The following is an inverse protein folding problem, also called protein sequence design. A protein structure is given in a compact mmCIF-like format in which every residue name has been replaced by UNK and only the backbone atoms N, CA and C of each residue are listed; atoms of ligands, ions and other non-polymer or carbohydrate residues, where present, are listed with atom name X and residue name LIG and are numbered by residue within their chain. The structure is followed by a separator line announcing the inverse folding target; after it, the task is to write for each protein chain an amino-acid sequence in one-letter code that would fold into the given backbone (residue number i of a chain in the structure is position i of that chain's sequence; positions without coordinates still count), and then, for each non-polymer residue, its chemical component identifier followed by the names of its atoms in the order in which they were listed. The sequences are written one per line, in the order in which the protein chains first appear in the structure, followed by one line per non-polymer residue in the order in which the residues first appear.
data_IF_332094291895
#
_entry.id   IF_332094291895
#
_cell.length_a   1.000
_cell.length_b   1.000
_cell.length_c   1.000
_cell.angle_alpha   90.00
_cell.angle_beta   90.00
_cell.angle_gamma   90.00
#
_symmetry.space_group_name_H-M   'P 1'
#
loop_
_entity.id
_entity.type
_entity.pdbx_description
1 polymer ?
#
# COMPACT_ATOMS: atom_id res chain seq x y z
N UNK A 1 54.34 29.26 -7.47
CA UNK A 1 53.30 29.07 -8.41
C UNK A 1 51.73 28.88 -7.16
N UNK A 2 51.43 30.15 -7.29
CA UNK A 2 50.22 29.95 -6.43
C UNK A 2 48.91 29.12 -7.48
N UNK A 3 48.83 27.97 -6.46
CA UNK A 3 47.95 26.91 -7.29
C UNK A 3 46.06 27.99 -7.12
N UNK A 4 45.52 28.28 -7.77
CA UNK A 4 43.99 28.78 -7.99
C UNK A 4 43.20 27.99 -7.04
N UNK A 5 42.34 28.63 -6.14
CA UNK A 5 41.58 27.70 -5.72
C UNK A 5 40.50 27.43 -5.95
N UNK A 6 40.48 27.43 -7.02
CA UNK A 6 38.71 27.43 -7.76
C UNK A 6 39.05 26.12 -8.21
N UNK A 7 39.93 25.06 -8.36
CA UNK A 7 40.22 23.67 -8.71
C UNK A 7 39.13 22.66 -7.35
N UNK A 8 39.42 23.42 -6.40
CA UNK A 8 38.89 22.39 -5.27
C UNK A 8 37.42 23.09 -4.69
N UNK A 9 37.16 24.03 -5.30
CA UNK A 9 35.65 23.75 -5.33
C UNK A 9 34.76 23.68 -6.24
N UNK A 10 35.50 23.28 -7.06
CA UNK A 10 34.80 22.30 -8.37
C UNK A 10 34.84 21.04 -8.26
N UNK A 11 35.68 20.28 -7.20
CA UNK A 11 35.42 18.85 -7.07
C UNK A 11 34.19 18.39 -6.30
N UNK A 12 34.59 19.29 -5.20
CA UNK A 12 33.23 19.18 -3.87
C UNK A 12 32.19 19.37 -4.75
N UNK A 13 31.69 20.21 -5.68
CA UNK A 13 30.50 20.52 -6.11
C UNK A 13 30.02 18.97 -7.34
N UNK A 14 31.07 18.48 -7.53
CA UNK A 14 30.70 16.78 -8.60
C UNK A 14 30.89 16.04 -7.26
N UNK A 15 31.57 15.45 -6.25
CA UNK A 15 30.76 14.65 -5.28
C UNK A 15 29.44 14.68 -4.79
N UNK A 16 28.75 16.10 -4.29
CA UNK A 16 27.65 16.56 -3.92
C UNK A 16 26.44 15.91 -5.11
N UNK A 17 26.64 16.38 -6.14
CA UNK A 17 26.03 16.25 -7.57
C UNK A 17 25.79 14.23 -7.57
N UNK A 18 26.91 13.76 -7.15
CA UNK A 18 26.82 12.05 -7.09
C UNK A 18 26.02 11.00 -6.44
N UNK A 19 26.22 12.25 -5.15
CA UNK A 19 24.99 11.87 -4.02
C UNK A 19 23.98 11.77 -4.41
N UNK A 20 23.45 12.72 -4.70
CA UNK A 20 21.80 13.19 -5.20
C UNK A 20 21.60 12.52 -6.04
N UNK A 21 21.99 12.14 -7.28
CA UNK A 21 21.54 11.34 -8.38
C UNK A 21 21.55 9.67 -7.58
N UNK A 22 22.10 8.95 -7.02
CA UNK A 22 22.14 8.20 -6.24
C UNK A 22 20.98 7.45 -5.57
N UNK A 23 20.52 9.02 -4.33
CA UNK A 23 19.27 8.74 -3.35
C UNK A 23 18.10 8.94 -4.22
N UNK A 24 18.04 9.42 -5.57
CA UNK A 24 17.37 9.71 -6.28
C UNK A 24 16.68 7.60 -7.22
N UNK A 25 17.31 7.65 -7.47
CA UNK A 25 17.56 6.17 -8.50
C UNK A 25 17.48 4.91 -7.12
N UNK A 26 17.46 5.33 -5.98
CA UNK A 26 16.97 3.74 -5.28
C UNK A 26 15.79 4.46 -4.04
N UNK A 27 15.44 5.47 -4.53
CA UNK A 27 14.35 5.45 -4.27
C UNK A 27 13.04 5.07 -5.02
N UNK A 28 13.27 5.11 -6.40
CA UNK A 28 12.89 4.67 -7.68
C UNK A 28 12.38 3.43 -8.16
N UNK A 29 13.60 2.67 -7.24
CA UNK A 29 13.59 1.24 -7.50
C UNK A 29 12.58 0.84 -6.26
N UNK A 30 12.36 1.42 -5.46
CA UNK A 30 11.65 1.01 -4.08
C UNK A 30 10.43 1.44 -4.37
N UNK A 31 10.14 2.50 -4.84
CA UNK A 31 8.60 2.34 -5.78
C UNK A 31 8.09 1.42 -6.66
N UNK A 32 8.82 0.95 -7.19
CA UNK A 32 8.35 0.34 -8.35
C UNK A 32 7.97 -0.91 -7.56
N UNK A 33 8.68 -1.50 -6.34
CA UNK A 33 8.91 -2.44 -5.68
C UNK A 33 7.56 -2.47 -5.42
N UNK A 34 7.07 -0.81 -4.70
CA UNK A 34 5.91 -1.03 -4.03
C UNK A 34 4.68 -1.65 -5.10
N UNK A 35 4.51 -0.75 -5.63
CA UNK A 35 3.43 -0.78 -6.72
C UNK A 35 3.52 -1.90 -7.16
N UNK A 36 4.54 -2.95 -7.60
CA UNK A 36 4.79 -4.33 -8.32
C UNK A 36 4.12 -5.13 -7.46
N UNK A 37 4.93 -5.23 -5.95
CA UNK A 37 4.22 -5.98 -4.79
C UNK A 37 2.81 -5.58 -4.37
N UNK A 38 2.31 -4.55 -4.37
CA UNK A 38 0.78 -4.20 -4.34
C UNK A 38 -0.36 -4.97 -4.77
N UNK A 39 0.18 -5.53 -6.50
CA UNK A 39 -0.56 -5.70 -7.58
C UNK A 39 -0.41 -7.22 -7.17
N UNK A 40 0.70 -7.48 -7.39
CA UNK A 40 1.11 -9.39 -6.60
C UNK A 40 0.64 -9.89 -5.52
N UNK A 41 0.08 -8.90 -4.36
CA UNK A 41 -0.50 -9.41 -3.69
C UNK A 41 -1.25 -10.27 -3.47
N UNK A 42 -1.83 -11.19 -2.06
CA UNK A 42 -2.68 -12.04 -2.42
C UNK A 42 -4.12 -11.35 -2.74
N UNK A 43 -4.15 -10.93 -1.64
CA UNK A 43 -5.20 -9.70 -1.28
C UNK A 43 -5.88 -9.20 -2.56
N UNK A 44 -5.10 -8.35 -3.56
CA UNK A 44 -5.37 -7.72 -4.62
C UNK A 44 -5.53 -8.09 -5.66
N UNK A 45 -4.79 -9.83 -6.34
CA UNK A 45 -5.06 -10.52 -6.92
C UNK A 45 -6.78 -11.91 -6.60
N UNK A 46 -7.10 -11.41 -5.29
CA UNK A 46 -8.35 -12.44 -4.96
C UNK A 46 -9.27 -11.56 -4.43
N UNK A 47 -9.26 -10.68 -3.32
CA UNK A 47 -10.16 -9.89 -3.04
C UNK A 47 -10.65 -8.86 -3.54
N UNK A 48 -9.41 -8.04 -3.70
CA UNK A 48 -10.14 -7.07 -4.61
C UNK A 48 -9.86 -7.36 -6.18
N UNK A 49 -9.66 -8.10 -6.57
CA UNK A 49 -9.54 -8.01 -7.94
C UNK A 49 -10.50 -7.79 -9.15
N UNK A 50 -11.51 -7.51 -8.39
CA UNK A 50 -12.69 -6.92 -9.09
C UNK A 50 -13.15 -4.98 -8.72
N UNK A 51 -11.95 -4.81 -8.00
CA UNK A 51 -12.23 -3.72 -7.91
C UNK A 51 -10.96 -2.59 -9.00
N UNK A 52 -11.20 -1.83 -9.04
CA UNK A 52 -10.12 -0.54 -10.34
C UNK A 52 -9.40 0.34 -9.30
N UNK A 53 -8.58 -0.12 -8.43
CA UNK A 53 -7.15 0.10 -8.28
C UNK A 53 -6.42 0.31 -8.77
N UNK A 54 -5.73 1.62 -8.36
CA UNK A 54 -4.20 2.25 -8.98
C UNK A 54 -3.52 2.73 -8.01
N UNK A 55 -2.59 2.12 -7.81
CA UNK A 55 -1.33 2.13 -6.92
C UNK A 55 -0.28 3.02 -7.70
N UNK A 56 -0.06 4.06 -6.96
CA UNK A 56 1.52 4.97 -7.22
C UNK A 56 1.91 5.39 -5.93
N UNK A 57 3.36 4.85 -5.97
CA UNK A 57 4.31 5.24 -4.99
C UNK A 57 5.30 6.55 -5.24
N UNK A 58 5.43 7.29 -4.75
CA UNK A 58 6.90 8.22 -4.92
C UNK A 58 7.15 8.63 -3.46
N UNK A 59 8.66 7.98 -3.48
CA UNK A 59 9.45 8.28 -1.94
C UNK A 59 8.84 7.52 -0.62
N UNK A 60 8.58 6.31 -1.25
CA UNK A 60 7.89 5.56 -0.35
C UNK A 60 6.38 6.11 0.61
N UNK A 61 5.62 7.11 -0.28
CA UNK A 61 4.44 7.66 -0.25
C UNK A 61 3.42 7.09 -1.03
N UNK A 62 2.35 6.77 -0.51
CA UNK A 62 1.41 5.53 -1.69
C UNK A 62 0.62 6.21 -1.57
N UNK A 63 -0.39 6.33 -3.12
CA UNK A 63 -1.31 7.20 -3.66
C UNK A 63 -2.31 5.92 -4.05
N UNK A 64 -3.58 5.41 -3.20
CA UNK A 64 -5.04 4.53 -4.37
C UNK A 64 -6.06 5.52 -4.83
N UNK A 65 -5.96 5.23 -5.74
CA UNK A 65 -6.78 5.72 -6.15
C UNK A 65 -7.62 4.86 -7.27
N UNK A 66 -8.94 5.78 -7.44
CA UNK A 66 -9.85 4.21 -8.29
C UNK A 66 -11.07 3.98 -7.16
N UNK A 67 -11.92 3.24 -7.93
CA UNK A 67 -13.16 2.67 -7.23
C UNK A 67 -12.79 0.93 -6.37
N UNK A 68 -13.49 1.07 -5.35
CA UNK A 68 -13.66 -0.40 -4.66
C UNK A 68 -15.17 -0.36 -4.60
N UNK A 69 -15.76 -1.90 -4.35
CA UNK A 69 -16.89 -2.36 -4.54
C UNK A 69 -17.85 -1.66 -3.11
N UNK A 70 -16.73 -1.73 -1.83
CA UNK A 70 -16.93 -1.86 -0.48
C UNK A 70 -16.36 -1.11 0.16
N UNK A 71 -16.99 -0.49 1.65
CA UNK A 71 -16.03 -0.04 2.30
C UNK A 71 -14.72 -0.80 3.11
N UNK A 72 -15.20 -2.18 3.05
CA UNK A 72 -14.33 -3.06 3.34
C UNK A 72 -12.97 -3.03 2.56
N UNK A 73 -13.32 -3.06 1.47
CA UNK A 73 -12.15 -3.10 0.51
C UNK A 73 -11.44 -1.90 0.20
N UNK A 74 -11.74 -1.01 0.53
CA UNK A 74 -11.28 0.65 0.79
C UNK A 74 -9.99 0.26 1.74
N UNK A 75 -10.14 0.01 3.25
CA UNK A 75 -9.95 -0.41 3.96
C UNK A 75 -8.78 -2.02 3.97
N UNK A 76 -8.56 -2.34 3.21
CA UNK A 76 -8.26 -3.91 2.73
C UNK A 76 -7.17 -3.35 1.94
N UNK A 77 -7.36 -2.35 0.98
CA UNK A 77 -6.28 -1.98 0.00
C UNK A 77 -5.34 -1.01 0.86
N UNK A 78 -5.69 -0.27 2.19
CA UNK A 78 -4.87 0.39 2.73
C UNK A 78 -4.08 0.07 3.66
N UNK A 79 -4.45 -1.12 4.65
CA UNK A 79 -3.39 -2.04 5.37
C UNK A 79 -2.90 -3.08 4.65
N UNK A 80 -3.33 -3.30 3.24
CA UNK A 80 -2.34 -4.60 2.47
C UNK A 80 -0.95 -3.43 1.92
N UNK A 81 -0.97 -2.29 1.67
CA UNK A 81 -0.27 -1.38 0.93
C UNK A 81 0.67 -0.85 2.77
N UNK A 82 0.08 -0.22 3.30
CA UNK A 82 0.45 -0.39 5.08
C UNK A 82 1.91 -1.49 4.66
N UNK A 83 1.57 -2.33 5.23
CA UNK A 83 2.32 -3.82 5.04
C UNK A 83 3.54 -3.84 4.53
N UNK A 84 3.57 -3.56 3.03
CA UNK A 84 4.72 -3.33 2.11
C UNK A 84 6.12 -3.05 2.62
N UNK A 85 7.27 -3.92 2.31
CA UNK A 85 8.41 -2.96 2.93
C UNK A 85 8.79 -1.90 2.26
N UNK A 86 9.00 -0.61 2.39
CA UNK A 86 8.90 0.41 2.12
C UNK A 86 8.28 1.35 1.99
N UNK A 87 7.04 1.29 2.92
CA UNK A 87 6.12 2.61 2.48
C UNK A 87 6.11 3.03 3.78
N UNK A 88 6.13 4.57 3.79
CA UNK A 88 6.16 5.51 4.55
C UNK A 88 5.05 5.76 5.19
N UNK A 89 4.11 6.33 4.07
CA UNK A 89 2.45 6.29 4.50
C UNK A 89 1.62 6.00 2.99
N UNK A 90 0.21 6.26 3.59
CA UNK A 90 -1.07 5.53 2.29
C UNK A 90 -1.84 7.15 2.52
N UNK A 91 -2.17 7.64 1.42
CA UNK A 91 -2.91 8.41 0.58
C UNK A 91 -3.87 7.69 -0.11
N UNK A 92 -5.59 7.19 0.76
CA UNK A 92 -6.35 6.60 0.20
C UNK A 92 -7.90 7.06 0.22
N UNK A 93 -7.44 7.72 -1.07
CA UNK A 93 -8.38 8.00 -2.21
C UNK A 93 -9.71 7.30 -3.00
N UNK A 94 -9.37 5.92 -2.68
CA UNK A 94 -10.70 5.42 -3.19
C UNK A 94 -12.01 5.63 -3.27
N UNK A 95 -12.98 5.50 -3.97
CA UNK A 95 -14.44 5.60 -3.87
C UNK A 95 -14.83 4.74 -3.68
N UNK A 96 -15.83 4.40 -2.96
CA UNK A 96 -16.97 3.17 -3.06
C UNK A 96 -18.02 3.48 -3.58
N UNK A 97 -18.26 2.02 -4.62
CA UNK A 97 -19.54 2.61 -5.24
C UNK A 97 -20.49 1.79 -5.09
N UNK A 98 -20.10 0.79 -4.32
CA UNK A 98 -21.57 -0.20 -3.56
C UNK A 98 -22.17 -0.02 -2.82
N UNK A 99 -23.63 -0.58 -2.08
CA UNK A 99 -24.12 0.06 -0.76
C UNK A 99 -23.02 -0.73 0.52
N UNK A 100 -22.46 -0.16 1.13
CA UNK A 100 -21.86 -0.37 2.39
C UNK A 100 -22.76 -1.09 3.33
N UNK A 101 -22.00 -2.46 3.99
CA UNK A 101 -23.07 -2.91 4.81
C UNK A 101 -23.86 -1.74 6.19
N UNK A 102 -24.96 -1.90 6.41
CA UNK A 102 -25.38 -1.35 7.62
C UNK A 102 -24.06 -1.29 8.64
N UNK A 103 -23.57 -0.04 9.41
CA UNK A 103 -22.65 -0.59 10.79
C UNK A 103 -23.41 -1.52 11.63
N UNK A 104 -22.68 -2.76 12.00
CA UNK A 104 -23.01 -3.50 12.90
C UNK A 104 -24.18 -4.37 12.33
N UNK A 105 -24.63 -4.38 11.05
CA UNK A 105 -24.84 -5.24 10.62
C UNK A 105 -24.33 -7.11 10.15
N UNK A 106 -24.61 -7.94 10.16
CA UNK A 106 -24.04 -9.41 10.09
C UNK A 106 -22.87 -9.34 9.07
N UNK A 107 -23.52 -8.22 7.73
CA UNK A 107 -22.35 -8.44 6.48
C UNK A 107 -21.09 -7.67 6.80
N UNK A 108 -21.43 -6.71 7.63
CA UNK A 108 -20.25 -5.57 8.22
C UNK A 108 -19.15 -6.88 9.23
N UNK A 109 -19.83 -7.60 10.36
CA UNK A 109 -19.05 -7.90 11.09
C UNK A 109 -18.36 -8.87 10.33
N UNK A 110 -19.29 -9.67 9.48
CA UNK A 110 -18.32 -10.55 8.71
C UNK A 110 -17.09 -9.72 7.87
N UNK A 111 -17.21 -9.02 7.51
CA UNK A 111 -15.95 -8.06 6.51
C UNK A 111 -15.05 -7.91 7.88
N UNK A 112 -15.34 -7.34 8.69
CA UNK A 112 -14.47 -7.14 9.76
C UNK A 112 -13.47 -8.04 10.36
N UNK A 113 -14.09 -9.07 10.67
CA UNK A 113 -13.57 -10.53 10.68
C UNK A 113 -12.48 -10.91 9.98
N UNK A 114 -13.36 -11.02 8.48
CA UNK A 114 -12.02 -11.63 7.51
C UNK A 114 -11.50 -10.75 7.17
N UNK A 115 -11.37 -9.48 7.51
CA UNK A 115 -9.91 -7.96 7.47
C UNK A 115 -9.42 -8.51 8.49
N UNK A 116 -9.34 -8.62 9.68
CA UNK A 116 -8.85 -9.11 10.53
C UNK A 116 -8.04 -10.35 10.43
N UNK A 117 -8.52 -11.06 9.85
CA UNK A 117 -7.91 -12.74 9.81
C UNK A 117 -6.76 -12.83 8.87
N UNK A 118 -7.03 -11.64 7.53
CA UNK A 118 -5.70 -11.79 6.71
C UNK A 118 -4.55 -10.69 7.18
N UNK A 119 -4.65 -10.07 8.07
CA UNK A 119 -3.68 -9.78 8.65
C UNK A 119 -2.88 -10.60 9.50
N UNK A 120 -3.91 -11.70 10.75
CA UNK A 120 -3.25 -12.75 11.58
C UNK A 120 -2.20 -13.17 10.43
N UNK A 121 -0.58 -13.32 11.28
CA UNK A 121 0.39 -14.40 11.27
C UNK A 121 0.29 -15.43 11.26
N UNK A 122 -0.57 -16.03 11.81
CA UNK A 122 -0.75 -17.15 12.12
C UNK A 122 -2.53 -17.88 11.73
N UNK A 123 -2.95 -17.36 11.10
CA UNK A 123 -4.28 -18.01 9.90
C UNK A 123 -4.43 -17.89 8.88
N UNK A 124 -4.61 -19.01 8.34
CA UNK A 124 -4.40 -19.11 6.90
C UNK A 124 -5.83 -18.54 6.64
N UNK A 125 -6.10 -17.31 6.08
CA UNK A 125 -7.75 -16.45 5.68
C UNK A 125 -7.98 -17.71 4.23
N UNK A 126 -7.30 -18.07 3.65
CA UNK A 126 -7.61 -18.60 2.37
C UNK A 126 -8.52 -19.98 2.35
N UNK A 127 -8.53 -20.68 3.79
CA UNK A 127 -8.86 -21.70 4.15
C UNK A 127 -10.20 -21.28 5.87
N UNK A 128 -10.43 -20.13 5.42
CA UNK A 128 -11.42 -19.95 6.55
C UNK A 128 -12.50 -19.10 6.51
N UNK A 129 -13.89 -19.77 7.07
CA UNK A 129 -14.89 -19.26 5.95
C UNK A 129 -15.46 -18.63 7.49
N UNK A 130 -16.11 -17.33 7.12
CA UNK A 130 -16.61 -16.71 8.52
C UNK A 130 -18.33 -16.74 8.03
N UNK A 131 -18.73 -16.69 9.21
CA UNK A 131 -20.17 -16.92 9.41
C UNK A 131 -20.69 -15.87 10.21
N UNK A 132 -21.06 -15.19 9.89
CA UNK A 132 -21.92 -13.93 11.19
C UNK A 132 -23.59 -14.04 10.85
N UNK A 133 -24.08 -14.63 11.99
CA UNK A 133 -25.52 -14.44 12.48
C UNK A 133 -25.94 -14.41 13.43
N UNK A 134 -26.62 -13.24 13.54
CA UNK A 134 -27.39 -12.25 14.63
C UNK A 134 -26.38 -11.67 15.33
N UNK A 135 -25.20 -11.26 14.85
CA UNK A 135 -24.27 -10.81 15.72
C UNK A 135 -23.23 -12.00 16.09
N UNK A 136 -23.91 -12.83 15.95
CA UNK A 136 -22.56 -13.98 16.43
C UNK A 136 -21.77 -14.61 15.06
N UNK A 137 -20.09 -14.94 15.71
CA UNK A 137 -19.48 -14.97 14.36
C UNK A 137 -19.13 -16.69 14.84
N UNK A 138 -18.91 -17.12 13.59
CA UNK A 138 -18.90 -18.69 13.86
C UNK A 138 -17.60 -18.55 12.87
#
# INVERSE_FOLDING_TARGET
MKMKPTYALALLAATSALLVTSASLRANETDDRIESSAKKSYVFKTQLKNDSIKTESKNGAVTLTGTVAESSHKSLAEHTVESLPGVKSVDNQLKVTGESPAEHSDGWLSTKVKTALLFHRHVSASGTDVYVKDGVVS
#
